data_IF_266217573821
#
_entry.id   IF_266217573821
#
_cell.length_a   1.000
_cell.length_b   1.000
_cell.length_c   1.000
_cell.angle_alpha   90.00
_cell.angle_beta   90.00
_cell.angle_gamma   90.00
#
_symmetry.space_group_name_H-M   'P 1'
#
loop_
_entity.id
_entity.type
_entity.pdbx_description
1 polymer ?
#
# COMPACT_ATOMS: atom_id res chain seq x y z
N UNK A 1 -24.35 -10.68 36.34
CA UNK A 1 -23.79 -11.15 35.84
C UNK A 1 -23.79 -10.30 35.07
N UNK A 2 -22.84 -10.21 34.95
CA UNK A 2 -22.84 -9.19 34.86
C UNK A 2 -21.56 -9.20 33.78
N UNK A 3 -21.07 -9.44 34.39
CA UNK A 3 -20.08 -9.52 33.84
C UNK A 3 -19.67 -9.37 32.33
N UNK A 4 -20.90 -9.90 32.76
CA UNK A 4 -21.27 -10.09 30.59
C UNK A 4 -20.59 -9.29 29.70
N UNK A 5 -20.34 -7.99 29.96
CA UNK A 5 -20.11 -6.78 28.80
C UNK A 5 -18.95 -7.56 28.42
N UNK A 6 -17.86 -7.72 29.35
CA UNK A 6 -16.15 -8.46 28.75
C UNK A 6 -16.53 -9.50 28.14
N UNK A 7 -17.57 -10.44 28.74
CA UNK A 7 -17.47 -11.60 27.72
C UNK A 7 -18.17 -11.86 26.76
N UNK A 8 -19.00 -11.13 26.48
CA UNK A 8 -19.92 -10.63 25.50
C UNK A 8 -18.79 -10.02 24.46
N UNK A 9 -17.65 -9.60 24.31
CA UNK A 9 -16.93 -9.25 23.55
C UNK A 9 -15.93 -10.52 23.65
N UNK A 10 -15.57 -11.38 24.14
CA UNK A 10 -15.11 -12.15 24.17
C UNK A 10 -15.52 -13.32 23.43
N UNK A 11 -16.48 -13.57 23.72
CA UNK A 11 -17.51 -14.80 23.16
C UNK A 11 -18.26 -14.14 21.72
N UNK A 12 -18.45 -13.28 21.47
CA UNK A 12 -18.91 -12.73 20.64
C UNK A 12 -18.28 -12.44 18.93
N UNK A 13 -19.12 -13.78 18.31
CA UNK A 13 -18.65 -13.66 16.98
C UNK A 13 -19.09 -11.61 16.16
N UNK A 14 -17.93 -11.78 14.97
CA UNK A 14 -18.83 -9.94 14.86
C UNK A 14 -19.95 -9.85 14.37
N UNK A 15 -20.37 -9.08 15.22
CA UNK A 15 -22.15 -9.02 15.45
C UNK A 15 -22.40 -8.25 13.34
N UNK A 16 -23.40 -9.00 13.34
CA UNK A 16 -23.94 -8.77 11.44
C UNK A 16 -24.37 -7.04 11.70
N UNK A 17 -23.35 -6.29 10.81
CA UNK A 17 -23.27 -5.35 10.81
C UNK A 17 -22.04 -4.31 11.44
N UNK A 18 -21.56 -4.77 12.02
CA UNK A 18 -20.76 -4.28 13.02
C UNK A 18 -19.24 -4.99 12.37
N UNK A 19 -19.22 -5.21 10.67
CA UNK A 19 -17.91 -5.84 10.11
C UNK A 19 -17.27 -4.73 10.04
N UNK A 20 -16.25 -4.16 9.94
CA UNK A 20 -14.94 -3.40 9.51
C UNK A 20 -15.30 -3.04 8.00
N UNK A 21 -15.86 -1.83 7.53
CA UNK A 21 -15.76 -1.26 6.32
C UNK A 21 -14.05 -1.24 5.60
N UNK A 22 -14.23 -1.83 4.66
CA UNK A 22 -12.84 -2.34 4.38
C UNK A 22 -12.42 -2.17 2.64
N UNK A 23 -11.63 -1.08 2.58
CA UNK A 23 -11.17 -1.40 1.07
C UNK A 23 -9.60 -1.55 0.53
N UNK A 24 -9.57 -2.38 -0.25
CA UNK A 24 -8.73 -3.27 -0.77
C UNK A 24 -7.41 -1.98 -1.41
N UNK A 25 -6.37 -2.35 -1.46
CA UNK A 25 -5.56 -0.73 -2.18
C UNK A 25 -3.80 -2.22 -2.16
N UNK A 26 -4.16 -2.55 -4.20
CA UNK A 26 -2.72 -3.06 -4.49
C UNK A 26 -2.30 -1.82 -5.71
N UNK A 27 -1.04 -1.97 -5.61
CA UNK A 27 -0.22 -1.14 -6.17
C UNK A 27 1.02 -1.89 -6.96
N UNK A 28 1.48 -1.33 -8.51
CA UNK A 28 2.59 -1.74 -9.05
C UNK A 28 3.21 -0.56 -9.89
N UNK A 29 4.86 -0.69 -9.45
CA UNK A 29 5.13 0.45 -9.96
C UNK A 29 5.67 1.21 -11.38
N UNK A 30 5.38 -0.26 -12.60
CA UNK A 30 4.96 0.24 -13.64
C UNK A 30 3.78 -0.45 -14.48
N UNK A 31 3.60 -0.33 -15.21
CA UNK A 31 2.59 -0.44 -16.02
C UNK A 31 2.52 -2.07 -17.07
N UNK A 32 3.52 -2.72 -17.01
CA UNK A 32 3.90 -3.86 -17.02
C UNK A 32 3.72 -4.85 -16.62
N UNK A 33 3.76 -4.67 -15.32
CA UNK A 33 3.44 -5.33 -14.01
C UNK A 33 1.75 -5.44 -13.52
N UNK A 34 0.84 -5.09 -14.48
CA UNK A 34 -0.59 -4.93 -14.00
C UNK A 34 -1.27 -6.34 -14.01
N UNK A 35 -0.56 -7.62 -14.41
CA UNK A 35 -1.07 -8.62 -14.25
C UNK A 35 -0.68 -8.65 -12.49
N UNK A 36 0.02 -8.45 -12.02
CA UNK A 36 0.40 -8.83 -10.21
C UNK A 36 -0.84 -7.62 -9.70
N UNK A 37 -0.96 -6.51 -10.38
CA UNK A 37 -2.51 -5.84 -9.47
C UNK A 37 -3.65 -7.11 -9.55
N UNK A 38 -4.21 -7.49 -10.29
CA UNK A 38 -5.17 -8.75 -10.36
C UNK A 38 -4.52 -9.78 -9.02
N UNK A 39 -3.20 -10.32 -8.91
CA UNK A 39 -3.38 -10.84 -8.08
C UNK A 39 -3.17 -10.61 -6.93
N UNK A 40 -2.57 -9.40 -6.77
CA UNK A 40 -2.79 -8.47 -5.23
C UNK A 40 -4.24 -8.54 -5.22
N UNK A 41 -4.99 -7.99 -5.59
CA UNK A 41 -6.73 -7.67 -5.55
C UNK A 41 -7.35 -9.02 -4.96
N UNK A 42 -7.08 -10.70 -5.48
CA UNK A 42 -7.10 -11.55 -5.33
C UNK A 42 -7.15 -12.56 -4.37
N UNK A 43 -5.47 -11.77 -3.67
CA UNK A 43 -5.04 -12.02 -2.40
C UNK A 43 -6.10 -11.48 -1.34
N UNK A 44 -5.72 -10.17 -1.53
CA UNK A 44 -6.56 -9.68 -0.70
C UNK A 44 -8.25 -9.40 -0.26
N UNK A 45 -9.20 -10.04 -1.40
CA UNK A 45 -10.16 -10.22 -1.01
C UNK A 45 -10.24 -11.88 -0.63
N UNK A 46 -9.64 -12.82 -0.51
CA UNK A 46 -9.41 -14.30 0.34
C UNK A 46 -9.26 -13.66 1.46
N UNK A 47 -8.32 -12.56 1.68
CA UNK A 47 -7.39 -12.36 2.95
C UNK A 47 -9.14 -11.66 3.92
N UNK A 48 -9.50 -10.86 3.13
CA UNK A 48 -10.80 -9.98 3.63
C UNK A 48 -11.99 -10.54 3.99
N UNK A 49 -12.47 -11.47 3.25
CA UNK A 49 -13.53 -12.49 3.42
C UNK A 49 -12.93 -13.64 4.77
N UNK A 50 -12.11 -13.60 5.12
CA UNK A 50 -11.61 -14.49 5.49
C UNK A 50 -11.92 -13.78 7.06
N UNK A 51 -11.42 -12.92 7.07
CA UNK A 51 -11.21 -12.26 8.50
C UNK A 51 -12.69 -11.09 8.55
N UNK A 52 -14.05 -11.43 7.63
CA UNK A 52 -15.04 -11.43 7.87
C UNK A 52 -15.47 -9.63 7.58
N UNK A 53 -14.24 -9.12 6.83
CA UNK A 53 -14.59 -7.55 6.91
C UNK A 53 -15.46 -7.75 5.69
N UNK A 54 -16.04 -6.05 5.60
CA UNK A 54 -17.33 -5.96 4.28
C UNK A 54 -16.10 -5.11 3.51
N UNK A 55 -16.02 -5.44 2.37
CA UNK A 55 -14.76 -4.57 1.38
C UNK A 55 -15.69 -3.79 0.88
N UNK A 56 -15.87 -2.81 0.70
CA UNK A 56 -16.74 -1.66 -0.11
C UNK A 56 -16.06 -1.07 -1.07
N UNK A 57 -14.61 -1.15 -1.36
CA UNK A 57 -13.82 -0.56 -2.73
C UNK A 57 -12.42 -1.55 -2.30
N UNK A 58 -12.14 -1.40 -3.84
CA UNK A 58 -11.22 -2.40 -4.61
C UNK A 58 -10.27 -0.90 -5.23
N UNK A 59 -9.23 -1.36 -4.91
CA UNK A 59 -8.62 0.29 -5.58
C UNK A 59 -7.26 -0.70 -5.94
N UNK A 60 -7.03 -0.25 -7.62
CA UNK A 60 -5.63 -0.63 -7.75
C UNK A 60 -4.85 0.43 -8.58
N UNK A 61 -3.98 0.64 -8.36
CA UNK A 61 -2.95 1.99 -9.03
C UNK A 61 -1.58 1.38 -9.90
N UNK A 62 -1.22 1.98 -10.48
CA UNK A 62 0.18 2.25 -11.33
C UNK A 62 1.03 3.33 -10.84
N UNK A 63 1.92 3.15 -9.90
CA UNK A 63 2.40 4.06 -9.45
C UNK A 63 3.92 3.77 -8.35
N UNK A 64 4.89 4.92 -8.62
CA UNK A 64 6.01 4.51 -7.63
C UNK A 64 5.68 4.43 -5.81
N UNK A 65 6.26 3.47 -5.16
CA UNK A 65 6.22 3.53 -3.62
C UNK A 65 6.89 4.93 -3.15
N UNK A 66 7.94 5.82 -3.86
CA UNK A 66 8.96 6.15 -3.27
C UNK A 66 8.30 7.75 -3.81
N UNK A 67 7.65 8.32 -4.99
CA UNK A 67 7.31 9.41 -5.87
C UNK A 67 5.59 9.30 -5.57
N UNK A 68 5.48 10.71 -4.39
CA UNK A 68 4.40 10.37 -3.78
C UNK A 68 2.74 10.61 -4.79
N UNK A 69 3.10 10.67 -6.07
CA UNK A 69 1.62 11.08 -6.68
C UNK A 69 0.69 9.77 -7.35
N UNK A 70 0.08 9.62 -6.34
CA UNK A 70 -0.90 8.32 -6.14
C UNK A 70 -1.74 8.63 -5.51
N UNK A 71 -3.29 9.74 -7.10
CA UNK A 71 -4.31 9.91 -6.77
C UNK A 71 -5.64 8.80 -6.01
N UNK A 72 -5.63 7.87 -6.15
CA UNK A 72 -6.41 6.83 -6.19
C UNK A 72 -5.93 6.39 -4.73
N UNK A 73 -5.08 6.01 -3.78
CA UNK A 73 -4.02 6.31 -2.42
C UNK A 73 -4.82 7.44 -2.01
N UNK A 74 -4.72 8.82 -2.64
CA UNK A 74 -4.93 9.61 -1.71
C UNK A 74 -6.38 10.23 -1.37
N UNK A 75 -7.18 9.50 -2.57
CA UNK A 75 -8.74 9.68 -2.18
C UNK A 75 -9.42 8.62 -1.47
N UNK A 76 -8.66 7.41 -1.25
CA UNK A 76 -8.31 6.75 -0.12
C UNK A 76 -8.76 6.93 1.51
N UNK A 77 -7.32 7.17 1.16
CA UNK A 77 -6.78 7.79 2.75
C UNK A 77 -7.95 9.28 3.30
N UNK A 78 -8.33 10.39 2.47
CA UNK A 78 -9.23 10.71 2.78
C UNK A 78 -10.51 10.16 2.78
N UNK A 79 -10.74 8.98 2.47
CA UNK A 79 -12.48 8.37 2.53
C UNK A 79 -12.57 7.92 4.40
N UNK A 80 -12.95 8.78 4.93
CA UNK A 80 -13.45 8.54 6.00
C UNK A 80 -14.67 7.20 6.58
N UNK A 81 -15.24 7.20 5.31
CA UNK A 81 -16.42 5.56 5.62
C UNK A 81 -15.51 4.62 5.32
N UNK A 82 -14.23 4.10 5.07
CA UNK A 82 -13.32 3.02 4.79
C UNK A 82 -12.73 3.01 6.24
N UNK A 83 -12.93 2.14 6.97
CA UNK A 83 -12.11 1.97 8.33
C UNK A 83 -10.78 1.30 8.37
N UNK A 84 -10.85 0.25 7.27
CA UNK A 84 -9.78 -0.23 7.16
C UNK A 84 -9.00 -0.31 5.73
N UNK A 85 -7.50 -0.21 5.46
CA UNK A 85 -7.26 -0.52 4.33
C UNK A 85 -6.34 -1.61 4.37
N UNK A 86 -6.01 -2.41 3.31
CA UNK A 86 -5.63 -3.76 3.54
C UNK A 86 -4.89 -3.35 2.70
N UNK A 87 -3.49 -3.87 2.66
CA UNK A 87 -2.77 -3.98 1.30
C UNK A 87 -1.70 -5.67 1.58
N UNK A 88 -1.29 -6.01 0.83
CA UNK A 88 -0.63 -7.19 0.76
C UNK A 88 0.87 -7.03 1.85
N UNK A 89 1.72 -5.46 1.65
CA UNK A 89 2.56 -5.62 1.76
C UNK A 89 2.50 -4.28 2.34
N UNK A 90 3.15 -3.51 3.20
CA UNK A 90 3.48 -2.48 3.28
C UNK A 90 4.06 -1.43 2.47
N UNK A 91 5.05 -1.74 1.87
CA UNK A 91 5.98 -1.19 0.65
C UNK A 91 4.40 -1.14 -0.65
N UNK A 92 3.77 -1.74 -1.05
CA UNK A 92 2.56 -1.49 -1.70
C UNK A 92 1.76 0.12 -1.36
N UNK A 93 1.60 0.44 -0.05
CA UNK A 93 1.54 1.68 1.00
C UNK A 93 2.52 2.88 0.35
N UNK A 94 3.58 2.15 0.66
CA UNK A 94 5.07 3.42 0.88
C UNK A 94 5.92 2.54 1.04
N UNK A 95 7.11 2.70 0.19
CA UNK A 95 8.08 2.33 0.64
C UNK A 95 8.73 2.81 1.81
N UNK A 96 9.01 4.08 2.21
CA UNK A 96 9.06 4.68 3.17
C UNK A 96 7.93 5.63 3.76
N UNK A 97 8.17 5.93 5.09
CA UNK A 97 6.89 6.30 5.51
C UNK A 97 5.65 5.97 5.68
N UNK A 98 5.41 4.82 5.81
CA UNK A 98 4.16 3.91 6.09
C UNK A 98 3.80 4.03 7.58
N UNK A 99 4.75 4.41 8.63
CA UNK A 99 4.21 4.56 9.75
C UNK A 99 3.21 6.04 9.63
N UNK A 100 3.78 6.94 9.41
CA UNK A 100 3.08 8.23 9.00
C UNK A 100 1.77 8.09 8.89
N UNK A 101 1.50 7.48 7.76
CA UNK A 101 0.52 6.84 7.18
C UNK A 101 -0.89 6.10 8.27
N UNK A 102 -0.11 5.27 8.66
CA UNK A 102 -0.58 4.49 9.72
C UNK A 102 -1.24 5.32 10.87
N UNK A 103 -0.43 5.97 11.43
CA UNK A 103 -0.10 6.97 12.62
C UNK A 103 -1.53 7.99 12.34
N UNK A 104 -1.71 8.53 10.82
CA UNK A 104 -2.80 9.26 10.62
C UNK A 104 -4.38 8.74 10.91
N UNK A 105 -4.10 7.52 10.35
CA UNK A 105 -5.26 6.65 10.00
C UNK A 105 -5.94 6.59 11.69
N UNK A 106 -4.94 5.84 12.51
CA UNK A 106 -5.09 5.81 14.20
C UNK A 106 -5.57 7.06 14.68
N UNK A 107 -5.24 8.09 14.48
CA UNK A 107 -5.67 9.42 14.79
C UNK A 107 -7.42 9.65 14.56
N UNK A 108 -8.01 9.53 13.61
CA UNK A 108 -8.93 8.77 13.11
C UNK A 108 -9.65 7.88 13.44
N UNK A 109 -9.13 6.62 14.29
CA UNK A 109 -9.87 5.62 14.50
C UNK A 109 -10.05 4.50 13.54
N UNK A 110 -9.31 4.83 12.20
CA UNK A 110 -8.88 4.12 10.92
C UNK A 110 -7.75 2.71 10.99
N UNK A 111 -7.35 2.12 10.73
CA UNK A 111 -5.89 1.56 10.80
C UNK A 111 -5.82 1.00 9.18
N UNK A 112 -4.33 0.56 9.17
CA UNK A 112 -4.14 -0.31 8.01
C UNK A 112 -3.46 -1.81 8.60
N UNK A 113 -4.03 -2.81 7.35
CA UNK A 113 -3.62 -4.14 7.72
C UNK A 113 -3.37 -4.98 6.67
N UNK A 114 -2.31 -5.06 7.01
CA UNK A 114 -0.80 -5.71 6.33
C UNK A 114 -1.24 -7.27 6.27
N UNK A 115 -1.48 -8.15 5.13
CA UNK A 115 -1.62 -9.57 4.73
C UNK A 115 -0.08 -10.03 5.35
N UNK A 116 1.07 -9.80 4.41
CA UNK A 116 2.04 -10.12 4.41
C UNK A 116 2.96 -9.42 4.61
N UNK A 117 3.46 -9.40 6.16
CA UNK A 117 4.76 -8.67 6.84
C UNK A 117 6.45 -8.80 6.40
N UNK A 118 6.38 -9.28 5.17
CA UNK A 118 7.86 -9.74 4.91
C UNK A 118 8.05 -8.25 4.06
N UNK A 119 9.29 -8.07 3.67
CA UNK A 119 9.64 -6.92 2.50
C UNK A 119 9.62 -7.34 0.82
N UNK A 120 9.07 -6.50 0.14
CA UNK A 120 9.02 -6.60 -0.97
C UNK A 120 9.94 -6.11 -2.10
N UNK A 121 10.62 -7.32 -2.68
CA UNK A 121 11.95 -6.43 -3.17
C UNK A 121 12.02 -6.52 -4.81
N UNK A 122 10.79 -7.02 -5.23
CA UNK A 122 10.60 -7.24 -6.51
C UNK A 122 10.81 -5.45 -7.47
N UNK A 123 9.73 -4.72 -6.69
CA UNK A 123 9.37 -3.36 -7.28
C UNK A 123 10.47 -2.41 -6.75
N UNK A 124 11.50 -2.83 -6.19
CA UNK A 124 12.51 -1.66 -5.36
C UNK A 124 13.58 -0.78 -6.56
N UNK A 125 14.13 -1.64 -7.31
CA UNK A 125 14.80 -1.00 -7.99
C UNK A 125 13.78 0.05 -9.59
N UNK A 126 12.86 0.19 -9.60
CA UNK A 126 11.92 0.66 -10.55
C UNK A 126 11.47 1.62 -9.54
N UNK A 127 11.23 1.53 -8.28
CA UNK A 127 10.66 2.59 -7.56
C UNK A 127 12.48 3.71 -7.14
N UNK A 128 13.26 3.24 -7.41
CA UNK A 128 14.27 3.98 -7.38
C UNK A 128 14.68 4.48 -8.40
N UNK A 129 14.65 3.92 -9.74
CA UNK A 129 14.61 4.62 -10.67
C UNK A 129 13.61 5.73 -11.24
N UNK A 130 12.18 5.53 -10.50
CA UNK A 130 11.38 6.63 -10.32
C UNK A 130 12.31 8.08 -9.77
N UNK A 131 12.30 7.66 -8.39
CA UNK A 131 13.19 8.98 -7.64
C UNK A 131 13.94 9.17 -8.36
N UNK A 132 15.31 8.78 -9.09
CA UNK A 132 16.17 9.49 -9.41
C UNK A 132 15.37 10.11 -10.51
N UNK A 133 14.67 9.70 -11.34
CA UNK A 133 14.25 10.15 -12.34
C UNK A 133 13.91 11.65 -12.32
N UNK A 134 12.97 11.63 -11.25
CA UNK A 134 12.21 12.55 -10.58
C UNK A 134 13.29 13.76 -10.06
N UNK A 135 14.12 13.47 -9.69
CA UNK A 135 15.23 14.12 -8.98
C UNK A 135 16.27 14.56 -10.47
N UNK A 136 16.46 13.62 -11.05
CA UNK A 136 17.45 14.14 -12.62
C UNK A 136 16.46 15.16 -13.10
N UNK A 137 14.81 15.32 -12.93
CA UNK A 137 14.50 16.11 -13.87
C UNK A 137 14.28 17.87 -13.43
N UNK A 138 14.62 17.55 -12.02
CA UNK A 138 14.66 18.75 -11.23
C UNK A 138 16.07 19.44 -11.89
N UNK A 139 17.15 18.55 -11.77
CA UNK A 139 18.60 19.30 -11.87
C UNK A 139 18.69 20.03 -13.24
N UNK A 140 18.71 18.92 -14.51
CA UNK A 140 19.01 18.48 -15.85
C UNK A 140 17.98 19.04 -16.69
N UNK A 141 16.60 18.90 -16.41
CA UNK A 141 15.62 18.57 -17.35
C UNK A 141 15.02 17.86 -17.86
N UNK A 142 13.71 17.15 -18.42
CA UNK A 142 13.40 15.89 -18.68
C UNK A 142 13.65 15.50 -19.65
N UNK A 143 14.62 15.47 -20.42
CA UNK A 143 15.13 15.12 -21.84
C UNK A 143 16.39 13.58 -20.78
N UNK A 144 17.09 13.99 -20.35
CA UNK A 144 18.10 13.33 -19.89
C UNK A 144 17.82 12.52 -18.28
N UNK A 145 16.72 12.81 -18.01
CA UNK A 145 16.75 12.41 -16.62
C UNK A 145 16.89 11.38 -16.20
N UNK A 146 15.70 10.43 -17.13
CA UNK A 146 15.61 8.73 -17.10
C UNK A 146 16.89 8.04 -17.26
N UNK A 147 17.67 8.44 -18.26
CA UNK A 147 18.92 7.87 -18.50
C UNK A 147 20.05 8.38 -17.49
N UNK A 148 20.16 9.65 -16.47
CA UNK A 148 21.02 9.54 -15.79
C UNK A 148 20.61 8.77 -14.31
N UNK A 149 19.45 8.59 -14.52
CA UNK A 149 18.71 7.85 -13.02
C UNK A 149 18.92 6.80 -13.14
N UNK A 150 19.16 5.69 -14.36
CA UNK A 150 19.09 4.27 -15.12
C UNK A 150 20.73 4.37 -14.94
N UNK A 151 21.83 5.07 -15.13
CA UNK A 151 23.02 4.84 -15.12
C UNK A 151 23.49 4.98 -13.34
N UNK A 152 22.76 5.89 -12.59
CA UNK A 152 23.12 5.98 -11.15
C UNK A 152 22.62 4.52 -10.78
N UNK A 153 21.65 4.01 -11.07
CA UNK A 153 21.10 2.93 -10.53
C UNK A 153 22.10 1.45 -10.97
N UNK A 154 22.08 1.83 -12.19
CA UNK A 154 23.33 0.72 -12.78
C UNK A 154 24.34 0.71 -12.21
N UNK A 155 25.28 2.04 -11.34
CA UNK A 155 26.73 2.55 -10.76
C UNK A 155 26.54 1.87 -9.13
N UNK A 156 24.97 1.53 -8.48
CA UNK A 156 24.66 1.35 -7.35
C UNK A 156 24.89 -0.24 -7.46
N UNK A 157 24.96 -0.91 -8.29
CA UNK A 157 24.52 -2.62 -8.49
C UNK A 157 25.83 -3.50 -8.95
N UNK A 158 26.65 -2.60 -9.73
CA UNK A 158 28.06 -3.10 -9.44
C UNK A 158 28.86 -3.51 -8.33
N UNK A 159 29.22 -4.21 -8.47
CA UNK A 159 29.85 -5.51 -7.53
C UNK A 159 31.45 -4.70 -7.32
N UNK A 160 31.76 -4.41 -6.32
CA UNK A 160 32.89 -3.97 -5.80
C UNK A 160 34.13 -4.97 -6.31
N UNK A 161 34.85 -5.04 -7.33
CA UNK A 161 36.12 -6.33 -7.71
C UNK A 161 37.18 -6.33 -6.58
#
# INVERSE_FOLDING_TARGET
MKLSAWAKILVHPPEVGSSETAALYARVSSGDQKPDLERQLGRLTTFATSQGMAVVKSVSEVGSGLNGHRPKLMKLLADRDVQVIVVEHRDRLARFGSEYIEATLAASGRKLVVVDTGEMKDDLVQDMIDVLTSFCARLYGRRSAKNRALKAVAATQEEPS
#
